data_IF_744709039243
#
_entry.id   IF_744709039243
#
_cell.length_a   1.000
_cell.length_b   1.000
_cell.length_c   1.000
_cell.angle_alpha   90.00
_cell.angle_beta   90.00
_cell.angle_gamma   90.00
#
_symmetry.space_group_name_H-M   'P 1'
#
loop_
_entity.id
_entity.type
_entity.pdbx_description
1 polymer ?
#
# COMPACT_ATOMS: atom_id res chain seq x y z
N UNK A 1 -29.30 -8.25 -14.62
CA UNK A 1 -28.32 -8.52 -13.00
C UNK A 1 -28.70 -7.28 -12.27
N UNK A 2 -28.93 -7.83 -10.81
CA UNK A 2 -29.09 -6.84 -9.73
C UNK A 2 -27.58 -6.14 -9.94
N UNK A 3 -27.82 -5.03 -8.38
CA UNK A 3 -26.77 -4.44 -8.23
C UNK A 3 -25.72 -5.27 -8.06
N UNK A 4 -25.85 -6.14 -7.16
CA UNK A 4 -25.09 -7.04 -6.30
C UNK A 4 -24.45 -7.94 -7.61
N UNK A 5 -24.63 -8.67 -8.24
CA UNK A 5 -24.36 -9.19 -9.16
C UNK A 5 -23.80 -8.76 -10.03
N UNK A 6 -23.94 -7.12 -10.44
CA UNK A 6 -22.94 -6.17 -10.91
C UNK A 6 -21.69 -6.12 -10.70
N UNK A 7 -21.97 -5.75 -9.28
CA UNK A 7 -20.64 -5.37 -8.16
C UNK A 7 -19.82 -6.93 -8.15
N UNK A 8 -20.15 -8.27 -8.21
CA UNK A 8 -19.27 -8.79 -7.76
C UNK A 8 -18.19 -9.28 -9.26
N UNK A 9 -19.31 -9.16 -10.56
CA UNK A 9 -19.09 -9.52 -11.83
C UNK A 9 -17.42 -8.20 -12.04
N UNK A 10 -17.77 -7.03 -11.84
CA UNK A 10 -16.86 -6.02 -11.64
C UNK A 10 -15.61 -6.64 -10.77
N UNK A 11 -15.48 -7.12 -9.86
CA UNK A 11 -14.22 -7.87 -9.22
C UNK A 11 -14.08 -8.95 -9.93
N UNK A 12 -14.51 -9.82 -10.39
CA UNK A 12 -14.18 -11.31 -11.61
C UNK A 12 -13.28 -10.29 -12.66
N UNK A 13 -13.91 -9.33 -13.49
CA UNK A 13 -13.18 -8.72 -14.48
C UNK A 13 -11.72 -7.67 -13.71
N UNK A 14 -11.34 -7.44 -12.49
CA UNK A 14 -10.99 -7.02 -12.29
C UNK A 14 -9.82 -7.67 -12.00
N UNK A 15 -9.54 -8.64 -11.20
CA UNK A 15 -9.17 -10.45 -11.19
C UNK A 15 -8.61 -10.68 -12.16
N UNK A 16 -9.25 -10.74 -13.49
CA UNK A 16 -8.77 -11.07 -14.63
C UNK A 16 -7.06 -10.23 -15.29
N UNK A 17 -7.65 -9.01 -15.08
CA UNK A 17 -6.89 -7.99 -15.71
C UNK A 17 -5.41 -7.62 -15.10
N UNK A 18 -5.50 -8.20 -13.62
CA UNK A 18 -4.29 -7.71 -12.71
C UNK A 18 -3.14 -8.93 -13.38
N UNK A 19 -2.15 -8.15 -13.56
CA UNK A 19 -0.46 -8.79 -14.06
C UNK A 19 -0.03 -9.27 -12.85
N UNK A 20 -0.04 -10.45 -12.57
CA UNK A 20 0.55 -11.76 -11.68
C UNK A 20 2.22 -10.98 -11.76
N UNK A 21 3.18 -10.93 -12.97
CA UNK A 21 4.32 -10.67 -12.83
C UNK A 21 4.19 -9.11 -12.12
N UNK A 22 3.49 -8.39 -11.68
CA UNK A 22 3.89 -7.34 -10.95
C UNK A 22 3.71 -7.23 -9.77
N UNK A 23 2.54 -8.27 -8.79
CA UNK A 23 2.67 -9.10 -7.62
C UNK A 23 4.37 -9.51 -7.50
N UNK A 24 4.82 -10.69 -8.04
CA UNK A 24 6.21 -11.05 -7.96
C UNK A 24 7.50 -10.30 -8.17
N UNK A 25 7.65 -9.06 -9.04
CA UNK A 25 8.29 -7.66 -8.50
C UNK A 25 8.32 -7.24 -7.53
N UNK A 26 6.95 -7.28 -6.93
CA UNK A 26 6.79 -6.53 -5.74
C UNK A 26 7.73 -7.34 -4.44
N UNK A 27 6.87 -8.52 -4.62
CA UNK A 27 7.63 -9.54 -3.59
C UNK A 27 8.99 -9.88 -3.79
N UNK A 28 9.87 -9.77 -4.48
CA UNK A 28 11.32 -9.67 -4.69
C UNK A 28 11.69 -8.80 -4.00
N UNK A 29 10.87 -7.33 -4.23
CA UNK A 29 11.45 -5.71 -3.97
C UNK A 29 11.65 -6.18 -2.35
N UNK A 30 10.40 -6.87 -1.78
CA UNK A 30 10.38 -7.45 -0.45
C UNK A 30 11.11 -7.95 0.25
N UNK A 31 11.54 -9.41 -0.44
CA UNK A 31 12.34 -9.97 0.15
C UNK A 31 14.04 -9.05 0.02
N UNK A 32 14.16 -8.70 -0.84
CA UNK A 32 15.83 -7.75 -0.71
C UNK A 32 15.30 -6.72 0.69
N UNK A 33 14.68 -5.91 0.70
CA UNK A 33 14.06 -4.88 1.69
C UNK A 33 14.75 -5.80 3.22
N UNK A 34 13.66 -6.84 3.56
CA UNK A 34 14.15 -7.60 4.05
C UNK A 34 15.30 -8.09 4.71
N UNK A 35 16.50 -8.24 3.58
CA UNK A 35 17.71 -9.08 3.52
C UNK A 35 18.56 -7.93 3.64
N UNK A 36 17.83 -6.93 3.81
CA UNK A 36 18.88 -5.34 3.89
C UNK A 36 18.93 -4.78 5.23
N UNK A 37 17.71 -5.17 6.42
CA UNK A 37 17.81 -4.79 6.88
C UNK A 37 16.90 -3.84 7.00
N UNK A 38 16.12 -3.75 6.10
CA UNK A 38 15.13 -2.06 5.88
C UNK A 38 13.99 -2.46 6.50
N UNK A 39 13.00 -1.58 6.11
CA UNK A 39 11.93 -1.29 6.65
C UNK A 39 10.92 -1.07 5.88
N UNK A 40 9.40 -1.01 6.00
CA UNK A 40 8.62 -0.66 5.40
C UNK A 40 7.50 0.44 6.28
N UNK A 41 7.30 1.02 4.95
CA UNK A 41 6.70 2.66 5.43
C UNK A 41 5.41 2.40 4.69
N UNK A 42 4.22 1.99 5.04
CA UNK A 42 2.54 2.32 4.68
C UNK A 42 2.20 3.68 4.74
N UNK A 43 2.13 4.13 3.39
CA UNK A 43 1.02 5.39 3.21
C UNK A 43 -0.55 5.12 2.63
N UNK A 44 -1.55 6.03 3.08
CA UNK A 44 -2.87 5.81 2.60
C UNK A 44 -3.56 6.92 3.09
N UNK A 45 -5.00 7.00 2.69
CA UNK A 45 -5.51 8.17 2.88
C UNK A 45 -7.34 7.34 3.20
N UNK A 46 -8.04 7.65 4.06
CA UNK A 46 -9.19 7.00 4.50
C UNK A 46 -9.19 5.32 4.34
N UNK A 47 -9.97 4.68 3.23
CA UNK A 47 -9.85 3.33 3.13
C UNK A 47 -8.25 2.88 2.92
N UNK A 48 -7.54 3.58 2.34
CA UNK A 48 -6.23 3.37 2.02
C UNK A 48 -5.67 3.52 3.29
N UNK A 49 -5.51 4.27 3.92
CA UNK A 49 -4.91 4.68 5.77
C UNK A 49 -5.08 3.17 6.24
N UNK A 50 -6.69 2.75 6.01
CA UNK A 50 -6.74 1.55 6.80
C UNK A 50 -6.33 0.50 6.41
N UNK A 51 -5.98 0.28 5.14
CA UNK A 51 -5.50 -0.72 4.42
C UNK A 51 -3.62 -0.89 4.60
N UNK A 52 -3.52 0.42 4.89
CA UNK A 52 -2.20 0.70 5.19
C UNK A 52 -1.42 0.30 6.87
N UNK A 53 -2.51 0.32 7.76
CA UNK A 53 -2.55 0.03 8.93
C UNK A 53 -2.53 -1.47 9.08
N UNK A 54 -3.35 -2.02 8.18
CA UNK A 54 -3.68 -3.60 7.87
C UNK A 54 -2.27 -4.30 7.66
N UNK A 55 -1.57 -3.55 6.55
CA UNK A 55 -0.64 -4.14 5.99
C UNK A 55 0.78 -4.11 7.26
N UNK A 56 0.56 -3.06 7.67
CA UNK A 56 1.88 -3.23 8.90
C UNK A 56 1.61 -4.45 9.69
N UNK A 57 0.41 -4.64 10.10
CA UNK A 57 0.39 -5.75 11.09
C UNK A 57 1.09 -7.22 10.32
N UNK A 58 0.46 -7.14 9.03
CA UNK A 58 0.44 -8.34 8.31
C UNK A 58 2.21 -8.46 8.04
N UNK A 59 3.09 -7.57 7.59
CA UNK A 59 4.19 -7.50 7.34
C UNK A 59 5.19 -7.85 8.56
N UNK A 60 4.87 -7.36 9.42
CA UNK A 60 5.18 -7.83 10.74
C UNK A 60 5.00 -8.69 11.14
N UNK A 61 4.07 -9.52 11.19
CA UNK A 61 3.45 -10.97 12.04
C UNK A 61 3.65 -11.97 10.83
N UNK A 62 3.53 -11.65 9.51
CA UNK A 62 4.11 -13.13 8.27
C UNK A 62 4.84 -12.92 7.90
N UNK A 63 5.48 -11.82 7.41
CA UNK A 63 6.25 -11.38 6.52
C UNK A 63 7.79 -11.49 7.47
N UNK A 64 8.17 -11.07 8.66
CA UNK A 64 9.02 -10.87 9.68
C UNK A 64 9.82 -9.76 9.19
N UNK A 65 8.71 -8.66 8.64
CA UNK A 65 9.53 -7.33 8.03
C UNK A 65 9.12 -6.05 8.84
N UNK A 66 10.47 -5.51 9.66
CA UNK A 66 9.61 -3.87 10.65
C UNK A 66 9.33 -3.08 9.42
N UNK A 67 7.64 -2.55 10.04
CA UNK A 67 6.75 -1.72 8.94
C UNK A 67 6.01 -1.18 9.72
N UNK A 68 5.79 0.52 9.52
CA UNK A 68 5.20 1.17 10.23
C UNK A 68 3.49 2.20 9.49
N UNK A 69 3.34 2.47 10.18
CA UNK A 69 1.99 3.63 9.42
C UNK A 69 1.91 4.75 9.78
N UNK A 70 1.84 6.00 9.70
CA UNK A 70 1.87 7.53 9.76
C UNK A 70 0.14 7.22 10.76
N UNK A 71 -0.93 6.69 10.64
CA UNK A 71 -2.01 6.74 11.37
C UNK A 71 -2.63 5.97 12.18
N UNK A 72 -1.37 5.48 12.22
CA UNK A 72 -1.32 4.19 13.50
C UNK A 72 -0.72 5.05 14.97
N UNK A 73 -0.34 5.99 15.30
CA UNK A 73 -0.27 7.03 15.96
C UNK A 73 -0.96 8.72 15.77
N UNK A 74 -2.21 8.37 16.62
CA UNK A 74 -2.72 9.85 16.08
C UNK A 74 -2.54 10.73 16.71
N UNK A 75 -2.01 10.88 17.96
CA UNK A 75 -1.17 11.86 18.64
C UNK A 75 -0.22 12.69 17.74
N UNK A 76 0.97 11.66 17.25
CA UNK A 76 1.44 12.64 16.51
C UNK A 76 0.57 12.96 14.69
N UNK A 77 -0.27 12.34 14.04
CA UNK A 77 -0.39 12.57 13.02
C UNK A 77 -1.51 14.09 12.97
N UNK A 78 -2.35 13.74 14.03
CA UNK A 78 -3.17 15.29 14.85
C UNK A 78 -2.06 15.92 15.19
N UNK A 79 -1.19 16.44 15.48
CA UNK A 79 0.16 17.70 16.01
C UNK A 79 0.23 17.84 14.49
N UNK A 80 1.06 16.74 13.48
CA UNK A 80 1.35 17.35 12.66
C UNK A 80 0.81 18.37 11.66
N UNK A 81 -0.52 17.76 11.41
CA UNK A 81 -1.75 18.54 10.88
C UNK A 81 -2.21 19.51 10.99
N UNK A 82 -2.14 19.68 12.50
CA UNK A 82 -2.44 20.64 13.09
C UNK A 82 -1.54 22.24 12.83
N UNK A 83 -0.11 21.65 13.06
CA UNK A 83 1.16 22.74 13.27
C UNK A 83 1.68 22.53 11.53
N UNK A 84 1.73 22.00 10.55
CA UNK A 84 2.13 21.99 9.52
C UNK A 84 1.42 21.64 8.14
N UNK A 85 -0.06 21.71 8.43
CA UNK A 85 -0.99 21.23 7.50
C UNK A 85 -1.21 19.59 6.90
N UNK A 86 -2.13 19.47 6.13
CA UNK A 86 -2.37 18.18 5.86
C UNK A 86 -1.29 17.33 4.56
N UNK A 87 -1.13 18.47 3.46
CA UNK A 87 -0.18 18.33 2.61
C UNK A 87 1.30 17.79 2.95
N UNK A 88 1.94 18.59 3.91
CA UNK A 88 3.32 17.74 4.29
C UNK A 88 3.30 16.65 5.60
N UNK A 89 2.37 16.47 5.72
CA UNK A 89 2.16 15.43 7.70
C UNK A 89 2.89 14.15 7.15
N UNK A 90 2.98 13.32 5.44
CA UNK A 90 3.41 12.20 5.12
C UNK A 90 5.13 12.36 5.12
N UNK A 91 5.51 13.57 4.47
CA UNK A 91 6.93 13.74 4.40
C UNK A 91 7.46 14.09 5.72
N UNK A 92 6.85 15.21 6.81
CA UNK A 92 7.53 15.00 8.18
C UNK A 92 7.32 14.19 8.88
N UNK A 93 6.98 12.87 8.28
CA UNK A 93 6.67 11.60 9.37
C UNK A 93 7.65 10.56 8.83
N UNK A 94 8.02 10.66 7.27
CA UNK A 94 9.03 9.91 6.83
C UNK A 94 10.31 10.42 7.78
N UNK A 95 10.16 11.58 7.37
CA UNK A 95 11.69 12.86 7.51
C UNK A 95 11.83 12.20 9.29
N UNK A 96 11.08 12.32 9.88
CA UNK A 96 11.27 12.08 11.78
C UNK A 96 11.53 10.51 12.33
N UNK A 97 11.17 9.89 10.80
CA UNK A 97 10.79 8.24 10.63
C UNK A 97 12.99 7.55 10.38
N UNK A 98 13.43 9.11 9.96
CA UNK A 98 14.86 8.71 8.85
C UNK A 98 14.47 7.32 8.16
N UNK A 99 13.87 7.91 7.22
CA UNK A 99 13.71 7.02 6.13
C UNK A 99 14.81 6.73 5.14
N UNK A 100 15.23 5.94 4.54
CA UNK A 100 16.63 5.79 3.87
C UNK A 100 16.56 4.76 2.82
N UNK A 101 17.92 4.81 1.63
CA UNK A 101 17.77 3.61 1.06
C UNK A 101 17.38 2.57 0.85
N UNK A 102 17.63 1.75 1.57
CA UNK A 102 17.44 0.34 1.87
C UNK A 102 15.80 -0.09 2.69
N UNK A 103 15.24 0.99 3.12
CA UNK A 103 13.59 1.10 3.25
C UNK A 103 12.85 0.90 2.05
N UNK A 104 11.58 0.83 2.13
CA UNK A 104 10.34 0.98 1.44
C UNK A 104 9.17 1.50 1.50
N UNK A 105 8.93 2.55 0.74
CA UNK A 105 7.48 2.95 0.65
C UNK A 105 6.37 2.40 -0.12
N UNK A 106 5.16 2.19 0.76
CA UNK A 106 4.09 1.54 0.18
C UNK A 106 3.27 2.11 0.34
N UNK A 107 2.15 2.59 -1.18
CA UNK A 107 1.24 3.31 -1.26
C UNK A 107 0.13 2.61 -1.27
N UNK A 108 -0.92 2.95 -0.50
CA UNK A 108 -2.61 2.42 -0.50
C UNK A 108 -3.52 3.75 -1.13
N UNK A 109 -3.75 4.32 -2.49
CA UNK A 109 -4.65 5.10 -2.53
C UNK A 109 -5.35 4.97 -3.64
N UNK A 110 -6.93 5.48 -3.53
CA UNK A 110 -7.64 5.10 -4.81
C UNK A 110 -6.98 6.32 -5.84
N UNK A 111 -6.31 7.28 -5.42
CA UNK A 111 -6.03 8.29 -7.19
C UNK A 111 -4.44 8.29 -7.21
N UNK A 112 -3.74 7.65 -6.30
CA UNK A 112 -2.05 7.77 -6.61
C UNK A 112 -1.64 8.88 -5.91
N UNK A 113 -2.55 10.15 -5.69
CA UNK A 113 -2.09 11.45 -5.46
C UNK A 113 -1.94 12.01 -6.66
N UNK A 114 -2.15 13.39 -6.35
CA UNK A 114 -2.32 14.47 -7.76
C UNK A 114 -2.09 15.85 -6.79
N UNK A 115 -1.92 17.11 -7.24
CA UNK A 115 -1.58 18.20 -6.38
C UNK A 115 -2.45 18.69 -5.50
N UNK A 116 -3.96 18.16 -6.23
CA UNK A 116 -5.01 18.94 -5.32
C UNK A 116 -5.57 17.91 -4.61
N UNK A 117 -5.66 16.42 -4.70
CA UNK A 117 -5.73 15.54 -4.18
C UNK A 117 -5.11 14.57 -3.56
N UNK A 118 -5.05 14.38 -2.33
CA UNK A 118 -3.98 13.12 -1.40
C UNK A 118 -2.15 14.23 -1.82
N UNK A 119 -2.08 15.41 -1.68
CA UNK A 119 -1.00 16.03 -1.72
C UNK A 119 0.41 15.31 -0.37
N UNK A 120 -0.66 15.02 0.63
CA UNK A 120 0.56 14.13 1.44
C UNK A 120 1.17 13.23 1.08
N UNK A 121 0.75 12.45 0.13
CA UNK A 121 1.04 11.26 -0.63
C UNK A 121 2.26 11.46 -1.81
N UNK A 122 1.75 12.54 -2.35
CA UNK A 122 2.62 13.09 -3.73
C UNK A 122 4.15 13.70 -2.56
N UNK A 123 3.97 14.36 -1.78
CA UNK A 123 5.30 15.22 -1.11
C UNK A 123 6.18 13.76 -0.30
N UNK A 124 5.26 12.59 0.35
CA UNK A 124 5.94 11.59 1.08
C UNK A 124 6.43 10.54 -0.36
N UNK A 125 5.96 10.54 -1.36
CA UNK A 125 6.62 10.04 -3.21
C UNK A 125 7.81 10.80 -2.84
N UNK A 126 7.53 11.85 -3.45
CA UNK A 126 8.67 12.83 -3.99
C UNK A 126 9.94 12.86 -2.82
N UNK A 127 9.97 12.78 -1.44
CA UNK A 127 10.88 12.48 -0.10
C UNK A 127 11.80 11.04 -0.63
N UNK A 128 10.72 10.06 -0.55
CA UNK A 128 11.38 8.81 -0.84
C UNK A 128 11.88 8.25 -1.90
N UNK A 129 11.62 8.81 -3.14
CA UNK A 129 12.33 8.86 -4.21
C UNK A 129 13.64 9.77 -4.07
N UNK A 130 13.76 11.04 -3.53
CA UNK A 130 14.62 11.73 -3.59
C UNK A 130 15.92 10.96 -2.38
N UNK A 131 15.12 9.85 -1.41
CA UNK A 131 16.27 9.55 -0.65
C UNK A 131 17.06 7.58 -1.51
N UNK A 132 15.95 7.55 -2.39
CA UNK A 132 16.37 6.51 -3.38
C UNK A 132 15.42 5.02 -2.96
N UNK A 133 14.82 5.47 -1.62
CA UNK A 133 14.07 4.17 -1.58
C UNK A 133 12.98 3.63 -2.65
N UNK A 134 12.82 2.44 -2.17
CA UNK A 134 12.21 2.02 -3.13
C UNK A 134 10.44 2.49 -3.19
N UNK A 135 9.74 2.45 -3.82
CA UNK A 135 8.52 2.83 -4.20
C UNK A 135 7.38 1.77 -4.56
N UNK A 136 6.85 1.35 -3.98
CA UNK A 136 5.78 0.19 -4.23
C UNK A 136 4.34 0.78 -4.46
N UNK A 137 3.26 0.36 -4.83
CA UNK A 137 1.49 0.97 -5.03
C UNK A 137 0.19 0.24 -5.06
N UNK A 138 -0.48 0.06 -4.70
CA UNK A 138 -1.48 -0.46 -4.90
C UNK A 138 -2.63 0.88 -4.88
N UNK A 139 -2.83 1.05 -6.34
CA UNK A 139 -3.73 2.04 -6.73
C UNK A 139 -5.34 2.27 -7.33
N UNK A 140 -6.01 2.98 -8.00
CA UNK A 140 -6.83 2.89 -8.45
C UNK A 140 -6.33 3.94 -10.03
N UNK A 141 -7.76 4.22 -10.67
CA UNK A 141 -8.22 5.30 -11.83
C UNK A 141 -6.66 5.49 -12.43
N UNK A 142 -5.89 6.48 -12.96
CA UNK A 142 -4.84 6.45 -13.82
C UNK A 142 -3.28 6.26 -13.03
N UNK A 143 -3.64 5.77 -11.66
CA UNK A 143 -2.14 5.79 -10.84
C UNK A 143 -1.90 7.08 -10.37
N UNK A 144 -1.91 8.19 -10.69
CA UNK A 144 -1.65 9.61 -10.06
C UNK A 144 -0.12 9.85 -10.25
N UNK A 145 0.45 10.32 -9.55
CA UNK A 145 1.93 10.32 -8.83
C UNK A 145 2.86 9.33 -8.47
N UNK A 146 2.40 8.26 -7.36
CA UNK A 146 2.31 7.36 -7.67
C UNK A 146 3.08 6.60 -8.42
N UNK A 147 1.98 6.32 -9.67
CA UNK A 147 2.86 5.34 -10.95
C UNK A 147 3.46 5.50 -11.62
N UNK A 148 3.52 7.44 -11.59
CA UNK A 148 4.58 8.32 -12.29
C UNK A 148 5.91 7.95 -11.80
N UNK A 149 6.68 7.51 -10.67
CA UNK A 149 7.32 7.67 -10.19
C UNK A 149 7.92 6.47 -8.72
N UNK A 150 6.74 5.57 -8.50
CA UNK A 150 7.44 4.52 -8.29
C UNK A 150 8.09 3.49 -8.87
N UNK A 151 8.40 2.26 -8.25
CA UNK A 151 9.72 1.30 -8.86
C UNK A 151 8.54 0.28 -9.69
N UNK A 152 7.37 -0.16 -8.82
CA UNK A 152 6.26 -0.74 -8.91
C UNK A 152 5.25 -0.69 -8.91
N UNK A 153 4.06 -0.70 -9.53
CA UNK A 153 3.20 0.07 -9.25
C UNK A 153 1.79 -0.52 -9.68
N UNK A 154 1.05 -1.15 -8.91
CA UNK A 154 -0.28 -2.14 -9.65
C UNK A 154 -1.41 -0.84 -9.88
N UNK A 155 -1.87 -0.71 -10.93
CA UNK A 155 -3.22 0.25 -11.18
C UNK A 155 -4.49 -0.53 -11.23
N UNK A 156 -5.54 -0.66 -10.33
CA UNK A 156 -6.87 -1.23 -10.27
C UNK A 156 -7.21 -0.45 -11.63
N UNK A 157 -8.05 -1.42 -12.76
CA UNK A 157 -8.79 -1.06 -13.67
C UNK A 157 -10.15 -0.17 -13.48
N UNK A 158 -10.09 0.59 -13.79
CA UNK A 158 -11.93 1.34 -13.32
C UNK A 158 -13.13 0.36 -14.35
N UNK A 159 -13.55 -0.23 -13.94
CA UNK A 159 -14.78 -1.04 -14.70
C UNK A 159 -16.16 0.28 -14.66
N UNK A 160 -16.67 0.76 -13.49
CA UNK A 160 -17.47 1.49 -13.14
C UNK A 160 -16.73 3.01 -12.31
N UNK A 161 -17.06 3.82 -13.08
CA UNK A 161 -16.52 5.43 -12.55
C UNK A 161 -17.36 5.20 -10.51
N UNK A 162 -18.65 5.44 -10.99
CA UNK A 162 -18.92 5.14 -9.32
C UNK A 162 -18.61 4.60 -8.39
N UNK A 163 -17.99 3.05 -8.92
CA UNK A 163 -16.90 2.27 -8.11
C UNK A 163 -15.89 2.01 -7.67
N UNK A 164 -15.35 2.80 -8.92
CA UNK A 164 -13.88 3.69 -8.43
C UNK A 164 -13.22 3.36 -6.87
N UNK A 165 -13.52 3.78 -5.60
CA UNK A 165 -13.30 3.92 -4.48
C UNK A 165 -13.35 2.37 -4.22
N UNK A 166 -15.05 1.76 -4.01
CA UNK A 166 -15.23 0.72 -3.49
C UNK A 166 -14.41 -0.54 -4.26
N UNK A 167 -13.98 -0.68 -5.27
CA UNK A 167 -13.24 -1.17 -6.06
C UNK A 167 -11.71 -1.61 -5.69
N UNK A 168 -11.24 0.18 -5.87
CA UNK A 168 -9.50 0.27 -5.17
C UNK A 168 -9.25 -0.46 -4.31
N UNK A 169 -10.19 0.23 -3.12
CA UNK A 169 -9.77 -0.64 -1.58
C UNK A 169 -10.34 -2.13 -1.22
N UNK A 170 -11.12 -2.57 -1.76
CA UNK A 170 -10.97 -3.82 -1.71
C UNK A 170 -10.00 -4.55 -2.52
N UNK A 171 -9.69 -4.31 -3.78
CA UNK A 171 -8.78 -5.34 -4.46
C UNK A 171 -7.22 -4.40 -3.49
N UNK A 172 -7.25 -3.96 -3.01
CA UNK A 172 -5.75 -3.62 -2.45
C UNK A 172 -5.76 -4.67 -1.21
N UNK A 173 -6.33 -5.01 -0.60
CA UNK A 173 -6.24 -5.92 0.38
C UNK A 173 -6.65 -7.40 -0.32
N UNK A 174 -6.83 -7.59 -1.19
CA UNK A 174 -6.71 -9.04 -2.10
C UNK A 174 -5.22 -8.93 -2.62
N UNK A 175 -4.95 -7.93 -3.29
CA UNK A 175 -3.10 -7.51 -3.78
C UNK A 175 -2.81 -8.39 -2.43
N UNK A 176 -2.74 -7.21 -1.82
CA UNK A 176 -1.88 -7.42 -0.10
C UNK A 176 -1.74 -8.48 0.19
N UNK A 177 -2.80 -9.48 0.44
CA UNK A 177 -2.73 -10.79 0.76
C UNK A 177 -1.96 -11.95 -0.07
N UNK A 178 -2.06 -11.75 -1.41
CA UNK A 178 -1.67 -12.38 -2.52
C UNK A 178 0.30 -12.18 -2.00
N UNK A 179 0.46 -10.50 -1.76
CA UNK A 179 1.54 -10.43 -1.54
C UNK A 179 2.19 -11.12 -0.53
N UNK A 180 1.87 -10.99 1.16
CA UNK A 180 2.28 -11.18 2.43
C UNK A 180 2.23 -12.85 2.55
N UNK A 181 1.12 -13.63 2.18
CA UNK A 181 1.21 -14.94 2.02
C UNK A 181 2.04 -15.65 0.78
N UNK A 182 2.76 -14.90 -0.14
CA UNK A 182 3.51 -15.36 -0.68
C UNK A 182 4.66 -16.45 -0.82
N UNK A 183 4.50 -17.45 -0.93
CA UNK A 183 5.39 -18.86 -0.67
C UNK A 183 6.94 -18.46 -0.44
N UNK A 184 7.60 -17.25 -1.36
CA UNK A 184 8.67 -17.01 -1.09
C UNK A 184 8.79 -15.37 -0.05
N UNK A 185 8.07 -15.02 0.21
CA UNK A 185 8.20 -13.47 1.28
C UNK A 185 7.77 -14.14 2.56
N UNK A 186 6.57 -15.22 2.96
CA UNK A 186 6.06 -15.76 4.23
C UNK A 186 7.06 -16.45 4.95
N UNK A 187 7.00 -16.15 6.34
CA UNK A 187 8.06 -16.52 6.87
C UNK A 187 7.38 -17.28 8.45
N UNK A 188 6.38 -17.12 8.88
CA UNK A 188 5.34 -17.63 9.92
C UNK A 188 3.72 -17.69 9.19
N UNK A 189 3.25 -18.70 9.20
CA UNK A 189 1.67 -18.96 9.39
C UNK A 189 1.14 -18.36 10.17
N UNK A 190 -0.20 -17.92 9.34
CA UNK A 190 -1.34 -17.58 10.55
C UNK A 190 -1.58 -18.40 11.43
N UNK A 191 -2.42 -18.06 12.29
CA UNK A 191 -3.18 -18.53 13.34
C UNK A 191 -3.97 -20.05 12.72
N UNK A 192 -4.77 -19.43 11.95
CA UNK A 192 -6.20 -20.22 11.36
C UNK A 192 -5.49 -21.50 9.94
N UNK A 193 -4.26 -20.87 9.10
CA UNK A 193 -3.37 -21.74 8.54
C UNK A 193 -2.66 -22.54 9.15
N UNK A 194 -2.26 -22.85 10.13
CA UNK A 194 -1.21 -23.67 11.39
C UNK A 194 -1.88 -24.83 12.67
N UNK A 195 -3.55 -24.35 12.48
CA UNK A 195 -4.49 -25.51 12.62
C UNK A 195 -5.07 -26.69 11.90
N UNK A 196 -4.54 -27.43 12.55
CA UNK A 196 -4.65 -28.55 11.37
C UNK A 196 -6.24 -29.45 12.33
N UNK A 197 -7.17 -29.51 11.46
CA UNK A 197 -8.33 -29.57 11.66
C UNK A 197 -8.35 -31.36 11.79
N UNK A 198 -8.31 -32.18 13.24
CA UNK A 198 -8.48 -33.71 13.47
C UNK A 198 -9.99 -33.75 13.57
#
# INVERSE_FOLDING_TARGET
MTYTEDYLDGISQICQTIQPKQIENIVEGLIRCRQQSGRIFCIGVGGGAANASHAVNDFRKICNIESYCPTDNVAELTARINDNGWDTTYLDWLYASRLKAEDTLMVFSVGGGTNHVSANIVNGVSYAKSLRAKIYGIVGRDGGYTKKFGDEVIVIPTIYNHLVTAYTESMQMVILHAIVFHPKLIVNEGKWESINEH
#
